data_IF_146741919695
#
_entry.id   IF_146741919695
#
_cell.length_a   1.000
_cell.length_b   1.000
_cell.length_c   1.000
_cell.angle_alpha   90.00
_cell.angle_beta   90.00
_cell.angle_gamma   90.00
#
_symmetry.space_group_name_H-M   'P 1'
#
loop_
_entity.id
_entity.type
_entity.pdbx_description
1 polymer ?
#
# COMPACT_ATOMS: atom_id res chain seq x y z
N UNK A 1 -27.93 -9.80 -5.39
CA UNK A 1 -26.64 -9.72 -6.24
C UNK A 1 -25.83 -10.59 -5.65
N UNK A 2 -25.70 -12.14 -6.56
CA UNK A 2 -24.57 -12.32 -5.87
C UNK A 2 -22.86 -11.85 -6.02
N UNK A 3 -22.48 -11.82 -5.00
CA UNK A 3 -21.16 -11.09 -4.74
C UNK A 3 -19.80 -12.21 -5.32
N UNK A 4 -19.91 -11.68 -6.87
CA UNK A 4 -18.70 -12.24 -7.15
C UNK A 4 -17.24 -12.29 -6.42
N UNK A 5 -17.06 -13.36 -5.89
CA UNK A 5 -15.38 -13.44 -5.91
C UNK A 5 -14.66 -13.45 -6.41
N UNK A 6 -13.51 -12.33 -6.11
CA UNK A 6 -12.77 -11.69 -6.87
C UNK A 6 -11.93 -12.66 -7.81
N UNK A 7 -12.13 -12.66 -8.95
CA UNK A 7 -11.15 -13.37 -10.33
C UNK A 7 -10.02 -12.22 -11.02
N UNK A 8 -9.04 -12.77 -10.66
CA UNK A 8 -7.93 -12.40 -11.51
C UNK A 8 -7.55 -12.71 -12.95
N UNK A 9 -8.23 -13.70 -13.52
CA UNK A 9 -8.34 -13.38 -14.83
C UNK A 9 -8.99 -12.22 -16.03
N UNK A 10 -10.05 -11.50 -14.90
CA UNK A 10 -10.55 -9.99 -15.96
C UNK A 10 -9.02 -9.40 -16.09
N UNK A 11 -8.50 -9.24 -15.26
CA UNK A 11 -6.87 -8.22 -15.10
C UNK A 11 -6.29 -8.70 -16.29
N UNK A 12 -6.00 -10.27 -16.20
CA UNK A 12 -5.76 -10.71 -17.50
C UNK A 12 -6.20 -10.33 -18.85
N UNK A 13 -7.14 -10.48 -19.27
CA UNK A 13 -8.34 -9.82 -20.23
C UNK A 13 -7.74 -8.76 -20.60
N UNK A 14 -8.01 -7.77 -19.19
CA UNK A 14 -8.11 -6.49 -19.76
C UNK A 14 -6.86 -5.64 -20.45
N UNK A 15 -5.53 -6.71 -19.81
CA UNK A 15 -4.23 -5.79 -20.03
C UNK A 15 -3.98 -6.54 -21.41
N UNK A 16 -4.39 -7.66 -22.23
CA UNK A 16 -4.09 -8.15 -23.59
C UNK A 16 -5.05 -6.94 -24.81
N UNK A 17 -5.84 -5.80 -23.97
CA UNK A 17 -6.80 -5.18 -24.51
C UNK A 17 -5.68 -3.87 -24.96
N UNK A 18 -4.99 -3.69 -23.95
CA UNK A 18 -4.14 -2.17 -23.92
C UNK A 18 -3.01 -2.65 -25.32
N UNK A 19 -2.81 -0.87 -25.94
CA UNK A 19 -1.69 -1.29 -26.92
C UNK A 19 0.05 -1.83 -25.75
N UNK A 20 0.76 -2.43 -26.38
CA UNK A 20 2.12 -2.92 -25.47
C UNK A 20 3.12 -1.89 -24.53
N UNK A 21 2.92 -0.59 -25.26
CA UNK A 21 3.55 0.71 -24.05
C UNK A 21 2.93 0.77 -22.93
N UNK A 22 1.45 0.76 -23.26
CA UNK A 22 0.72 0.97 -22.02
C UNK A 22 0.59 -0.09 -21.14
N UNK A 23 0.65 -1.54 -21.75
CA UNK A 23 0.73 -2.93 -20.64
C UNK A 23 2.11 -2.83 -20.04
N UNK A 24 2.95 -3.08 -20.79
CA UNK A 24 4.72 -2.59 -20.29
C UNK A 24 4.87 -1.46 -18.90
N UNK A 25 3.93 -0.77 -19.31
CA UNK A 25 4.41 0.75 -18.64
C UNK A 25 3.90 -0.40 -17.20
N UNK A 26 2.31 -0.56 -17.56
CA UNK A 26 1.62 -0.74 -16.33
C UNK A 26 2.03 -2.09 -15.58
N UNK A 27 2.73 -2.78 -16.30
CA UNK A 27 3.41 -4.29 -15.70
C UNK A 27 4.27 -3.67 -14.69
N UNK A 28 5.81 -2.77 -15.19
CA UNK A 28 6.62 -2.18 -14.40
C UNK A 28 6.13 -1.36 -13.46
N UNK A 29 4.67 -0.40 -13.63
CA UNK A 29 4.43 0.12 -12.22
C UNK A 29 3.77 -1.19 -11.18
N UNK A 30 2.89 -1.75 -11.59
CA UNK A 30 2.41 -2.95 -10.77
C UNK A 30 3.86 -3.67 -9.80
N UNK A 31 4.61 -4.63 -10.65
CA UNK A 31 5.73 -4.86 -10.27
C UNK A 31 6.79 -3.99 -8.74
N UNK A 32 6.85 -2.87 -9.39
CA UNK A 32 7.41 -1.64 -8.11
C UNK A 32 7.15 -0.67 -7.29
N UNK A 33 5.48 -0.47 -7.60
CA UNK A 33 4.49 0.10 -6.99
C UNK A 33 4.51 -0.67 -5.11
N UNK A 34 4.64 0.00 -3.98
CA UNK A 34 4.17 -0.35 -3.27
C UNK A 34 3.10 -0.68 -2.56
N UNK A 35 2.09 0.01 -3.20
CA UNK A 35 0.69 0.47 -3.28
C UNK A 35 -0.08 -0.18 -3.82
N UNK A 36 -1.18 -1.43 -3.81
CA UNK A 36 -1.62 -2.24 -4.71
C UNK A 36 -3.16 -1.21 -5.13
N UNK A 37 -3.13 -0.16 -4.71
CA UNK A 37 -4.15 0.88 -4.71
C UNK A 37 -3.45 1.71 -6.31
N UNK A 38 -2.64 2.28 -5.68
CA UNK A 38 -1.80 2.94 -6.51
C UNK A 38 -1.66 2.53 -7.89
N UNK A 39 -2.01 1.03 -7.96
CA UNK A 39 -1.56 0.27 -9.29
C UNK A 39 -2.98 0.37 -10.00
N UNK A 40 -4.29 0.22 -9.34
CA UNK A 40 -5.49 0.40 -9.57
C UNK A 40 -6.06 1.81 -9.81
N UNK A 41 -5.65 2.93 -9.49
CA UNK A 41 -6.01 4.22 -9.89
C UNK A 41 -4.86 4.07 -11.65
N UNK A 42 -3.44 3.63 -11.56
CA UNK A 42 -2.70 4.10 -12.89
C UNK A 42 -3.90 3.34 -14.04
N UNK A 43 -4.40 1.58 -13.42
CA UNK A 43 -5.43 0.45 -14.24
C UNK A 43 -6.90 1.73 -15.27
N UNK A 44 -7.42 2.42 -13.74
CA UNK A 44 -8.07 3.24 -14.44
C UNK A 44 -8.24 4.68 -15.31
N UNK A 45 -6.95 4.78 -15.01
CA UNK A 45 -6.00 6.27 -16.31
C UNK A 45 -6.01 5.35 -17.73
N UNK A 46 -5.37 4.20 -17.98
CA UNK A 46 -4.91 3.92 -19.34
C UNK A 46 -6.81 3.75 -20.14
N UNK A 47 -6.44 3.63 -21.49
CA UNK A 47 -7.26 3.27 -22.05
C UNK A 47 -7.14 2.26 -22.79
N UNK A 48 -7.94 1.24 -23.43
CA UNK A 48 -9.34 1.40 -22.45
C UNK A 48 -8.68 0.93 -20.92
N UNK A 49 -10.11 1.58 -19.65
CA UNK A 49 -9.84 1.56 -18.91
C UNK A 49 -10.39 0.32 -17.99
N UNK A 50 -9.57 0.41 -16.81
CA UNK A 50 -9.90 -0.88 -16.33
C UNK A 50 -11.02 -0.74 -15.28
N UNK A 51 -12.57 -1.70 -16.11
CA UNK A 51 -13.54 -1.64 -15.12
C UNK A 51 -13.81 -2.99 -14.45
N UNK A 52 -12.89 -3.36 -13.96
CA UNK A 52 -13.13 -4.68 -12.79
C UNK A 52 -12.49 -4.25 -11.63
N UNK A 53 -13.03 -4.66 -10.36
CA UNK A 53 -13.13 -4.55 -9.02
C UNK A 53 -11.12 -4.16 -8.77
N UNK A 54 -11.24 -3.52 -8.00
CA UNK A 54 -9.94 -3.31 -6.60
C UNK A 54 -9.05 -4.21 -6.29
N UNK A 55 -10.45 -5.30 -6.01
CA UNK A 55 -9.92 -6.49 -5.21
C UNK A 55 -9.45 -7.49 -6.19
N UNK A 56 -9.86 -7.59 -7.27
CA UNK A 56 -9.34 -8.64 -8.86
C UNK A 56 -7.94 -7.97 -9.04
N UNK A 57 -7.89 -6.66 -8.96
CA UNK A 57 -6.09 -5.95 -9.39
C UNK A 57 -5.20 -6.39 -8.08
N UNK A 58 -5.56 -6.24 -7.29
CA UNK A 58 -5.23 -6.34 -6.16
C UNK A 58 -4.51 -8.03 -5.58
N UNK A 59 -5.35 -9.44 -5.77
CA UNK A 59 -5.36 -10.66 -5.82
C UNK A 59 -4.55 -11.10 -7.42
N UNK A 60 -4.71 -10.17 -8.17
CA UNK A 60 -3.71 -10.75 -9.81
C UNK A 60 -1.86 -9.70 -9.07
N UNK A 61 -2.24 -8.89 -8.97
CA UNK A 61 -0.66 -7.91 -8.46
C UNK A 61 -0.09 -8.93 -7.48
N UNK A 62 -0.91 -9.54 -6.34
CA UNK A 62 -0.32 -10.65 -5.28
C UNK A 62 0.37 -11.82 -6.10
N UNK A 63 -0.64 -12.20 -6.93
CA UNK A 63 -0.64 -13.78 -8.12
C UNK A 63 1.25 -13.39 -8.94
N UNK A 64 1.18 -12.23 -9.38
CA UNK A 64 1.95 -12.01 -10.35
C UNK A 64 3.16 -11.18 -9.63
N UNK A 65 2.75 -10.61 -9.00
CA UNK A 65 4.42 -10.01 -8.16
C UNK A 65 4.03 -10.00 -6.79
N UNK A 66 4.63 -11.75 -5.97
CA UNK A 66 4.66 -11.88 -4.92
C UNK A 66 5.40 -10.56 -3.89
N UNK A 67 4.95 -9.97 -3.64
CA UNK A 67 5.82 -8.97 -2.63
C UNK A 67 5.84 -9.60 -1.42
N UNK A 68 6.96 -9.73 -0.61
CA UNK A 68 7.64 -10.41 0.81
C UNK A 68 6.41 -9.20 1.59
N UNK A 69 5.76 -10.03 2.82
CA UNK A 69 5.02 -9.55 3.37
C UNK A 69 5.71 -8.87 4.75
N UNK A 70 6.51 -7.92 4.44
CA UNK A 70 7.39 -7.20 5.28
C UNK A 70 6.68 -7.42 6.81
N UNK A 71 5.30 -7.08 6.96
CA UNK A 71 5.06 -7.27 8.00
C UNK A 71 4.84 -8.59 8.91
N UNK A 72 5.00 -9.76 8.13
CA UNK A 72 4.75 -10.99 8.36
C UNK A 72 6.31 -11.34 8.71
N UNK A 73 6.98 -10.78 8.20
CA UNK A 73 8.77 -10.76 8.67
C UNK A 73 8.79 -10.04 10.01
N UNK A 74 8.56 -8.87 10.03
CA UNK A 74 8.70 -8.20 11.44
C UNK A 74 7.75 -8.62 12.78
N UNK A 75 6.45 -9.13 12.14
CA UNK A 75 5.63 -9.94 12.84
C UNK A 75 6.72 -11.37 13.93
N UNK A 76 7.52 -12.04 12.79
CA UNK A 76 8.01 -13.42 13.39
C UNK A 76 9.58 -12.76 14.10
N UNK A 77 9.91 -11.79 13.17
CA UNK A 77 11.06 -10.54 14.52
C UNK A 77 10.90 -10.33 15.68
N UNK A 78 9.73 -9.75 16.11
CA UNK A 78 9.14 -9.40 17.00
C UNK A 78 8.89 -10.80 18.54
N UNK A 79 8.30 -12.13 17.68
CA UNK A 79 8.80 -13.07 18.58
C UNK A 79 10.27 -13.58 19.12
N UNK A 80 11.00 -13.52 18.19
CA UNK A 80 12.25 -13.82 18.00
C UNK A 80 12.81 -12.89 19.28
N UNK A 81 12.77 -11.53 19.24
CA UNK A 81 13.60 -10.47 19.84
C UNK A 81 12.38 -10.52 21.34
N UNK A 82 11.69 -11.25 21.52
CA UNK A 82 11.22 -11.69 22.49
C UNK A 82 11.61 -12.97 23.36
N UNK A 83 12.10 -14.00 22.84
CA UNK A 83 12.50 -14.82 23.15
C UNK A 83 14.35 -14.65 23.62
N UNK A 84 14.87 -14.01 22.85
CA UNK A 84 16.14 -13.21 23.43
C UNK A 84 16.46 -12.50 24.66
N UNK A 85 15.25 -11.62 24.59
CA UNK A 85 15.12 -10.67 26.05
C UNK A 85 15.02 -12.08 27.03
N UNK A 86 14.21 -13.10 26.74
CA UNK A 86 13.95 -14.18 27.63
C UNK A 86 15.49 -14.80 27.92
N UNK A 87 15.41 -15.11 27.05
CA UNK A 87 17.43 -15.57 26.46
C UNK A 87 18.33 -14.92 27.70
N UNK A 88 18.74 -13.93 27.21
CA UNK A 88 19.07 -12.75 27.77
C UNK A 88 19.04 -12.70 29.82
N UNK A 89 17.74 -12.80 29.93
CA UNK A 89 17.35 -12.77 31.45
C UNK A 89 17.68 -14.12 32.07
N UNK A 90 17.42 -15.26 31.53
CA UNK A 90 17.39 -16.48 31.96
C UNK A 90 19.51 -16.65 32.54
N UNK A 91 20.20 -16.44 30.93
CA UNK A 91 21.55 -16.25 31.03
C UNK A 91 21.96 -15.25 32.40
N UNK A 92 21.02 -14.16 32.89
CA UNK A 92 21.54 -13.31 33.98
C UNK A 92 21.25 -14.40 35.12
N UNK A 93 20.43 -14.80 35.74
CA UNK A 93 19.92 -15.78 36.58
C UNK A 93 20.58 -17.07 36.88
N UNK A 94 21.05 -17.70 35.60
CA UNK A 94 21.99 -18.86 35.71
C UNK A 94 23.08 -18.68 36.06
N UNK A 95 23.60 -17.21 36.05
CA UNK A 95 25.15 -16.68 36.20
C UNK A 95 26.38 -16.91 35.38
N UNK A 96 25.53 -16.55 33.96
CA UNK A 96 26.17 -17.23 32.83
C UNK A 96 26.25 -15.54 32.04
N UNK A 97 26.29 -14.28 32.63
CA UNK A 97 26.18 -13.13 32.50
C UNK A 97 26.19 -12.18 33.88
N UNK A 98 26.72 -11.35 33.48
CA UNK A 98 26.68 -10.44 34.53
C UNK A 98 25.31 -9.26 34.42
N UNK A 99 25.12 -8.56 35.94
CA UNK A 99 23.64 -7.89 35.77
C UNK A 99 23.85 -6.59 34.81
N UNK A 100 25.01 -6.27 35.02
CA UNK A 100 25.47 -4.85 34.31
C UNK A 100 25.42 -5.06 33.14
N UNK A 101 25.68 -5.75 32.05
CA UNK A 101 25.73 -6.30 30.78
C UNK A 101 24.58 -6.93 30.69
N UNK A 102 23.81 -7.96 30.93
CA UNK A 102 22.20 -8.18 30.71
C UNK A 102 21.59 -6.85 30.80
N UNK A 103 21.76 -5.86 31.63
CA UNK A 103 20.58 -4.33 31.61
C UNK A 103 20.98 -3.62 30.32
N UNK A 104 22.45 -3.74 29.78
CA UNK A 104 22.67 -3.08 29.12
C UNK A 104 22.11 -3.78 27.43
N UNK A 105 22.30 -5.02 27.04
CA UNK A 105 21.59 -5.86 26.64
C UNK A 105 20.11 -6.14 26.11
N UNK A 106 19.40 -5.96 27.78
CA UNK A 106 18.24 -6.15 27.13
C UNK A 106 17.63 -4.98 26.63
N UNK A 107 18.29 -3.66 27.48
CA UNK A 107 17.72 -2.21 26.86
C UNK A 107 17.95 -2.04 25.18
N UNK A 108 18.99 -2.34 25.03
CA UNK A 108 19.08 -2.51 23.24
C UNK A 108 18.07 -3.26 22.68
N UNK A 109 18.01 -4.46 23.02
CA UNK A 109 16.59 -5.58 22.50
C UNK A 109 15.45 -4.33 22.98
N UNK A 110 15.11 -4.44 23.64
CA UNK A 110 13.84 -3.48 24.00
C UNK A 110 13.69 -2.33 23.04
N UNK A 111 14.41 -1.74 22.72
CA UNK A 111 14.09 -0.51 22.03
C UNK A 111 14.12 -1.17 20.21
N UNK A 112 15.13 -2.05 19.91
CA UNK A 112 14.43 -2.81 18.73
C UNK A 112 12.95 -3.43 18.37
N UNK A 113 12.86 -4.00 20.08
CA UNK A 113 11.22 -4.78 19.25
C UNK A 113 10.27 -3.48 19.25
N UNK A 114 10.23 -2.59 20.53
CA UNK A 114 9.09 -1.14 20.30
C UNK A 114 9.58 -0.62 19.24
N UNK A 115 10.58 -0.21 18.21
CA UNK A 115 10.50 0.00 17.06
C UNK A 115 9.74 -0.93 15.91
N UNK A 116 10.00 -2.34 15.96
CA UNK A 116 9.15 -3.36 15.11
C UNK A 116 7.91 -3.20 15.34
N UNK A 117 7.42 -2.83 16.39
CA UNK A 117 6.11 -2.88 17.03
C UNK A 117 5.03 -1.82 16.75
N UNK A 118 5.76 -0.43 16.69
CA UNK A 118 5.50 0.41 15.96
C UNK A 118 5.81 0.64 14.43
N UNK A 119 6.65 0.07 13.68
CA UNK A 119 6.81 -0.17 12.56
C UNK A 119 5.16 -1.07 11.57
N UNK A 120 5.24 -2.40 12.19
CA UNK A 120 3.89 -3.14 12.64
C UNK A 120 3.05 -2.42 12.39
N UNK A 121 2.83 -1.39 13.57
CA UNK A 121 1.60 -0.45 14.00
C UNK A 121 1.49 0.09 12.16
N UNK A 122 2.28 1.03 12.46
CA UNK A 122 2.72 2.21 11.07
C UNK A 122 2.22 1.35 9.82
N UNK A 123 2.88 0.05 9.47
CA UNK A 123 2.28 -0.71 8.33
C UNK A 123 0.23 -1.36 8.61
N UNK A 124 0.41 -1.87 9.35
CA UNK A 124 -1.03 -2.09 9.89
C UNK A 124 -2.48 -1.17 9.73
N UNK A 125 -1.86 0.65 10.67
CA UNK A 125 -2.48 1.20 10.33
C UNK A 125 -2.32 2.47 9.40
N UNK A 126 -0.94 1.92 8.48
CA UNK A 126 -0.40 3.02 7.38
C UNK A 126 -1.04 2.23 5.92
N UNK A 127 -2.17 1.56 5.37
CA UNK A 127 -2.58 2.15 4.45
C UNK A 127 -3.88 2.57 4.69
N UNK A 128 -4.56 3.58 5.04
CA UNK A 128 -5.85 4.20 5.42
C UNK A 128 -6.11 4.08 3.51
N UNK A 129 -6.58 3.71 2.83
CA UNK A 129 -7.08 3.48 1.60
C UNK A 129 -7.53 4.72 1.22
N UNK A 130 -8.50 5.05 1.79
CA UNK A 130 -9.09 6.49 1.49
C UNK A 130 -8.54 7.62 1.54
N UNK A 131 -7.09 7.56 2.69
CA UNK A 131 -6.45 8.63 2.80
C UNK A 131 -5.37 8.96 1.23
N UNK A 132 -4.87 7.38 1.06
CA UNK A 132 -4.03 7.26 0.09
C UNK A 132 -4.90 7.74 -1.28
N UNK A 133 -6.60 6.98 -1.43
CA UNK A 133 -6.57 7.67 -2.98
C UNK A 133 -7.18 9.25 -2.68
N UNK A 134 -7.71 10.14 -1.49
CA UNK A 134 -7.96 11.08 -1.34
C UNK A 134 -6.73 12.24 -2.04
N UNK A 135 -5.59 11.70 -1.25
CA UNK A 135 -4.60 12.51 -1.66
C UNK A 135 -3.99 12.15 -2.98
N UNK A 136 -3.81 11.13 -3.32
CA UNK A 136 -3.34 10.95 -4.81
C UNK A 136 -4.70 11.60 -5.79
N UNK A 137 -5.98 11.37 -5.55
CA UNK A 137 -6.97 12.48 -6.26
C UNK A 137 -6.67 13.87 -6.25
N UNK A 138 -6.41 14.32 -5.05
CA UNK A 138 -6.08 15.56 -4.76
C UNK A 138 -4.55 15.97 -5.46
N UNK A 139 -3.95 15.04 -5.31
CA UNK A 139 -2.32 15.49 -6.45
C UNK A 139 -2.66 15.31 -7.93
N UNK A 140 -3.49 14.59 -8.34
CA UNK A 140 -4.00 15.07 -9.88
C UNK A 140 -4.85 15.99 -10.38
N UNK A 141 -5.58 16.27 -9.26
CA UNK A 141 -6.37 17.69 -9.61
C UNK A 141 -5.79 18.94 -9.63
N UNK A 142 -4.61 18.80 -8.74
CA UNK A 142 -3.69 20.06 -8.74
C UNK A 142 -3.09 19.86 -9.72
N UNK A 143 -1.80 19.18 -10.48
CA UNK A 143 -1.14 18.94 -11.32
C UNK A 143 -2.16 19.12 -12.57
N UNK A 144 -3.22 18.95 -12.98
CA UNK A 144 -4.06 19.43 -13.96
C UNK A 144 -4.63 20.72 -13.99
N UNK A 145 -4.87 20.93 -12.71
CA UNK A 145 -5.35 22.38 -12.81
C UNK A 145 -3.65 23.82 -12.90
N UNK A 146 -2.70 23.24 -12.31
CA UNK A 146 -1.53 23.87 -13.28
C UNK A 146 -0.92 23.40 -14.57
N UNK A 147 -1.35 22.29 -15.03
CA UNK A 147 -0.84 22.12 -16.49
C UNK A 147 -1.66 23.20 -16.63
N UNK A 148 -2.74 23.72 -17.16
CA UNK A 148 -4.11 24.28 -17.39
C UNK A 148 -4.71 25.81 -17.29
N UNK A 149 -3.35 25.79 -16.18
CA UNK A 149 -3.61 27.28 -15.49
C UNK A 149 -3.61 28.51 -16.21
N UNK A 150 -3.12 28.54 -17.80
CA UNK A 150 -2.68 29.06 -18.58
C UNK A 150 -4.25 29.35 -19.78
N UNK A 151 -5.01 28.96 -19.10
CA UNK A 151 -6.07 28.32 -20.20
C UNK A 151 -7.50 28.51 -19.41
N UNK A 152 -8.08 30.01 -18.68
CA UNK A 152 -9.05 29.92 -17.86
C UNK A 152 -10.06 29.55 -17.87
N UNK A 153 -10.73 29.47 -19.67
CA UNK A 153 -12.34 28.29 -19.66
C UNK A 153 -12.12 26.62 -19.32
N UNK A 154 -10.47 26.37 -19.37
CA UNK A 154 -10.22 25.14 -18.89
C UNK A 154 -10.24 24.61 -18.01
N UNK A 155 -9.36 25.60 -17.11
CA UNK A 155 -9.33 25.93 -15.32
C UNK A 155 -10.58 25.68 -14.65
N UNK A 156 -11.43 26.24 -14.78
CA UNK A 156 -12.65 27.03 -14.33
C UNK A 156 -13.72 25.08 -14.51
N UNK A 157 -13.24 24.99 -15.78
CA UNK A 157 -14.22 23.49 -15.70
C UNK A 157 -13.29 22.13 -15.37
N UNK A 158 -12.32 22.64 -15.09
CA UNK A 158 -11.45 21.15 -14.48
C UNK A 158 -11.66 20.86 -12.87
N UNK A 159 -12.01 22.75 -12.33
CA UNK A 159 -12.88 22.66 -10.95
C UNK A 159 -13.80 22.13 -10.80
N UNK A 160 -15.10 22.19 -11.51
CA UNK A 160 -16.22 22.21 -11.18
C UNK A 160 -15.86 20.14 -11.41
N UNK A 161 -15.51 20.21 -12.42
CA UNK A 161 -15.51 18.45 -12.66
C UNK A 161 -14.66 17.64 -11.49
N UNK A 162 -13.65 18.12 -11.02
CA UNK A 162 -12.68 18.03 -9.94
C UNK A 162 -13.88 17.83 -8.51
N UNK A 163 -15.11 18.63 -7.74
CA UNK A 163 -15.89 18.70 -7.39
C UNK A 163 -16.62 17.74 -7.87
N UNK A 164 -16.80 17.38 -8.63
CA UNK A 164 -18.15 15.66 -9.05
C UNK A 164 -17.58 14.53 -8.94
N UNK A 165 -15.87 14.77 -9.36
CA UNK A 165 -15.12 13.43 -9.12
C UNK A 165 -14.94 13.40 -7.22
N UNK A 166 -14.91 14.10 -6.65
CA UNK A 166 -14.54 14.01 -5.78
C UNK A 166 -15.74 13.19 -4.94
N UNK A 167 -16.64 14.01 -5.14
CA UNK A 167 -18.16 13.46 -4.70
C UNK A 167 -18.43 12.03 -5.04
N UNK A 168 -18.13 11.80 -6.48
CA UNK A 168 -17.99 10.73 -6.62
C UNK A 168 -16.85 9.23 -5.52
N UNK A 169 -16.23 9.53 -5.59
CA UNK A 169 -15.35 8.95 -5.09
C UNK A 169 -15.55 8.78 -3.78
N UNK A 170 -15.80 9.85 -2.70
CA UNK A 170 -16.40 9.83 -1.68
C UNK A 170 -17.67 8.93 -1.39
N UNK A 171 -18.70 8.75 -2.63
CA UNK A 171 -19.73 8.11 -2.22
C UNK A 171 -19.01 6.58 -2.55
N UNK A 172 -18.66 6.39 -3.88
CA UNK A 172 -18.26 4.92 -3.83
C UNK A 172 -17.34 4.29 -2.64
N UNK A 173 -16.70 4.67 -1.65
CA UNK A 173 -16.12 4.58 -0.69
C UNK A 173 -17.09 4.24 0.40
N UNK A 174 -17.99 4.63 0.65
CA UNK A 174 -18.75 4.45 1.77
C UNK A 174 -20.37 3.16 1.43
N UNK A 175 -20.01 2.46 0.36
CA UNK A 175 -20.69 1.47 -0.11
C UNK A 175 -20.09 0.27 0.44
#
# INVERSE_FOLDING_TARGET
MTTLIANSTTVGDWLNSLEKSDRDAFAYYAKNATSDIESYLYARFLKPSYAGSIADLTAWTQEKYPKEDLRKVLLIEIDELRMDITNVRNMTTQGMLDYATAATKIASLQKELRSHIQTVRAISDGLDRRGLLLAGADRCLRELANTFQDQPTISSLLEDAGLIIWSTLEREEKS
#
